data_IF_319744284714
#
_entry.id   IF_319744284714
#
_cell.length_a   1.000
_cell.length_b   1.000
_cell.length_c   1.000
_cell.angle_alpha   90.00
_cell.angle_beta   90.00
_cell.angle_gamma   90.00
#
_symmetry.space_group_name_H-M   'P 1'
#
loop_
_entity.id
_entity.type
_entity.pdbx_description
1 polymer ?
#
# COMPACT_ATOMS: atom_id res chain seq x y z
N UNK A 1 0.31 -33.98 7.74
CA UNK A 1 0.51 -32.47 7.99
C UNK A 1 -0.18 -32.14 7.43
N UNK A 2 -1.56 -31.25 7.17
CA UNK A 2 -1.57 -30.46 6.67
C UNK A 2 -0.98 -29.57 5.93
N UNK A 3 -0.83 -29.45 4.19
CA UNK A 3 -0.85 -28.32 3.66
C UNK A 3 -1.09 -27.02 3.87
N UNK A 4 -0.20 -26.07 4.09
CA UNK A 4 -0.74 -25.10 4.94
C UNK A 4 -1.41 -24.15 3.27
N UNK A 5 -2.77 -23.72 3.55
CA UNK A 5 -3.41 -23.11 2.53
C UNK A 5 -2.71 -21.67 1.86
N UNK A 6 -2.53 -21.32 0.76
CA UNK A 6 -2.25 -20.64 -0.18
C UNK A 6 -2.97 -19.32 0.35
N UNK A 7 -2.06 -17.88 0.77
CA UNK A 7 -2.35 -17.00 0.73
C UNK A 7 -3.12 -16.50 -0.38
N UNK A 8 -4.27 -15.68 -0.52
CA UNK A 8 -4.95 -15.02 -1.75
C UNK A 8 -3.95 -13.50 -2.26
N UNK A 9 -4.24 -13.85 -3.87
CA UNK A 9 -3.31 -11.99 -4.25
C UNK A 9 -3.53 -10.94 -3.60
N UNK A 10 -4.77 -10.88 -3.66
CA UNK A 10 -5.22 -9.88 -2.18
C UNK A 10 -4.62 -9.75 -1.14
N UNK A 11 -4.55 -11.07 -0.36
CA UNK A 11 -3.70 -10.74 0.71
C UNK A 11 -2.68 -10.37 1.15
N UNK A 12 -1.62 -11.30 -0.06
CA UNK A 12 -0.29 -10.60 -0.41
C UNK A 12 0.24 -9.22 -1.09
N UNK A 13 -0.97 -8.90 -1.57
CA UNK A 13 -0.65 -7.46 -2.39
C UNK A 13 -0.86 -5.67 -0.86
N UNK A 14 -1.95 -6.19 0.27
CA UNK A 14 -2.14 -5.51 1.16
C UNK A 14 -1.35 -5.77 1.81
N UNK A 15 -0.38 -6.92 2.19
CA UNK A 15 0.80 -7.03 3.04
C UNK A 15 1.80 -6.03 3.15
N UNK A 16 2.44 -5.79 4.33
CA UNK A 16 3.83 -4.89 4.16
C UNK A 16 4.81 -6.02 4.19
N UNK A 17 5.41 -6.14 3.08
CA UNK A 17 6.71 -6.93 2.61
C UNK A 17 7.92 -6.57 3.91
N UNK A 18 9.07 -7.12 3.96
CA UNK A 18 9.98 -6.86 4.77
C UNK A 18 10.82 -5.32 3.73
N UNK A 19 10.83 -5.60 2.92
CA UNK A 19 11.64 -4.73 1.85
C UNK A 19 11.00 -3.32 2.21
N UNK A 20 9.33 -3.31 1.79
CA UNK A 20 8.67 -2.14 2.26
C UNK A 20 8.94 -1.31 3.17
N UNK A 21 9.07 -2.22 4.21
CA UNK A 21 9.02 -1.76 5.84
C UNK A 21 10.18 -1.13 6.09
N UNK A 22 11.03 -1.48 5.71
CA UNK A 22 12.59 -0.52 5.59
C UNK A 22 12.41 0.06 5.02
N UNK A 23 11.76 0.49 3.89
CA UNK A 23 11.71 2.09 2.96
C UNK A 23 11.00 2.63 3.89
N UNK A 24 9.71 2.06 4.73
CA UNK A 24 9.06 3.27 5.30
C UNK A 24 9.84 3.79 6.45
N UNK A 25 10.78 2.54 6.71
CA UNK A 25 11.46 3.07 8.46
C UNK A 25 12.21 3.99 8.28
N UNK A 26 12.79 3.84 7.23
CA UNK A 26 14.46 4.71 6.49
C UNK A 26 13.42 6.07 5.88
N UNK A 27 12.89 6.53 5.83
CA UNK A 27 12.10 7.39 5.38
C UNK A 27 11.79 8.11 6.53
N UNK A 28 10.73 7.79 7.08
CA UNK A 28 10.26 8.28 8.59
C UNK A 28 10.96 8.47 9.94
N UNK A 29 11.02 9.59 10.19
CA UNK A 29 11.94 9.59 11.42
C UNK A 29 11.38 9.35 12.41
N UNK A 30 10.20 9.32 12.27
CA UNK A 30 9.11 9.19 13.80
C UNK A 30 7.64 9.38 13.33
N UNK A 31 6.87 9.41 14.28
CA UNK A 31 5.23 9.09 14.03
C UNK A 31 5.30 10.57 13.31
N UNK A 32 4.83 10.68 11.92
CA UNK A 32 4.67 12.00 11.05
C UNK A 32 3.35 12.78 11.67
N UNK A 33 2.34 12.17 12.79
CA UNK A 33 1.76 13.24 13.39
C UNK A 33 2.20 14.01 15.25
N UNK A 34 3.28 12.96 15.30
CA UNK A 34 3.93 13.65 16.40
C UNK A 34 4.60 14.92 16.06
N UNK A 35 5.47 14.60 14.75
CA UNK A 35 6.33 15.42 13.87
C UNK A 35 5.42 16.78 13.35
N UNK A 36 4.31 16.63 13.31
CA UNK A 36 3.33 17.78 12.70
C UNK A 36 2.49 18.26 14.02
N UNK A 37 3.09 18.14 15.53
CA UNK A 37 2.59 18.39 16.97
C UNK A 37 1.54 18.72 16.78
N UNK A 38 0.54 17.35 15.90
CA UNK A 38 -0.87 17.09 16.23
C UNK A 38 -1.77 16.19 17.15
N UNK A 39 -2.24 16.98 18.07
CA UNK A 39 -2.85 15.94 18.90
C UNK A 39 -1.87 15.16 19.90
N UNK A 40 -0.79 15.98 20.34
CA UNK A 40 -0.18 15.32 21.57
C UNK A 40 -1.04 14.32 22.86
N UNK A 41 -0.10 13.34 22.79
CA UNK A 41 -0.85 12.92 24.37
C UNK A 41 -0.31 13.87 25.65
N UNK A 42 -1.11 14.29 26.65
CA UNK A 42 -0.60 14.59 27.68
C UNK A 42 0.13 13.66 28.42
N UNK A 43 1.41 14.24 28.90
CA UNK A 43 2.98 13.14 29.27
C UNK A 43 3.22 11.87 28.51
N UNK A 44 4.53 12.08 28.96
CA UNK A 44 5.11 10.90 28.78
C UNK A 44 4.43 8.95 28.81
N UNK A 45 3.74 8.56 28.39
CA UNK A 45 3.53 6.99 28.52
C UNK A 45 4.45 6.20 27.29
N UNK A 46 6.02 5.42 27.60
CA UNK A 46 6.08 4.88 26.48
C UNK A 46 5.42 3.85 26.02
N UNK A 47 4.57 3.38 26.22
CA UNK A 47 3.39 2.57 25.90
C UNK A 47 2.84 2.97 24.49
N UNK A 48 2.14 4.47 24.65
CA UNK A 48 1.87 5.41 23.36
C UNK A 48 2.43 5.83 22.09
N UNK A 49 3.76 5.86 22.59
CA UNK A 49 4.61 6.12 21.79
C UNK A 49 5.80 4.82 21.20
N UNK A 50 5.50 3.43 21.31
CA UNK A 50 5.45 2.35 20.34
C UNK A 50 5.06 2.63 18.68
N UNK A 51 5.94 2.65 17.91
CA UNK A 51 6.14 2.66 16.49
C UNK A 51 5.26 1.50 15.88
N UNK A 52 4.07 2.12 14.82
CA UNK A 52 3.65 1.26 13.83
C UNK A 52 3.86 1.98 12.55
N UNK A 53 3.61 0.74 11.54
CA UNK A 53 3.55 1.23 9.90
C UNK A 53 1.62 1.30 10.24
N UNK A 54 1.26 2.47 9.82
CA UNK A 54 -0.29 2.66 9.51
C UNK A 54 -0.52 2.38 8.08
N UNK A 55 -1.71 2.10 7.60
CA UNK A 55 -2.23 2.41 6.19
C UNK A 55 -2.55 3.72 6.23
N UNK A 56 -2.61 4.56 4.98
CA UNK A 56 -3.37 5.44 4.65
C UNK A 56 -4.83 5.02 4.20
N UNK A 57 -4.76 4.13 3.17
CA UNK A 57 -5.97 3.22 2.72
C UNK A 57 -5.74 1.87 3.54
N UNK A 58 -7.02 1.35 4.43
CA UNK A 58 -6.98 0.34 5.30
C UNK A 58 -6.74 -1.00 4.58
N UNK A 59 -5.96 -1.73 4.96
CA UNK A 59 -5.68 -3.63 4.39
C UNK A 59 -7.20 -4.05 4.31
N UNK A 60 -8.20 -3.79 5.01
CA UNK A 60 -9.50 -4.27 5.24
C UNK A 60 -10.65 -3.98 3.96
N UNK A 61 -10.51 -2.83 3.37
CA UNK A 61 -10.94 -1.86 2.03
C UNK A 61 -10.34 -2.17 0.65
N UNK A 62 -9.20 -2.79 0.82
CA UNK A 62 -7.88 -3.32 -0.15
C UNK A 62 -6.88 -2.02 -0.41
N UNK A 63 -6.44 -1.73 0.59
CA UNK A 63 -5.08 -0.30 0.88
C UNK A 63 -3.80 -1.64 0.07
N UNK A 64 -3.40 -1.40 -0.42
CA UNK A 64 -1.82 -1.57 -1.31
C UNK A 64 -0.71 -1.58 0.42
N UNK A 65 -0.14 -2.73 0.14
CA UNK A 65 1.52 -2.75 1.00
C UNK A 65 2.47 -2.15 0.66
N UNK A 66 2.36 -1.37 -0.04
CA UNK A 66 3.38 0.12 -1.01
C UNK A 66 3.89 1.02 -0.31
N UNK A 67 4.71 1.58 -0.47
CA UNK A 67 5.35 2.96 0.40
C UNK A 67 4.38 4.04 0.34
N UNK A 68 3.49 4.63 -1.00
CA UNK A 68 2.85 5.21 -0.79
C UNK A 68 1.82 5.29 -0.38
N UNK A 69 1.31 4.01 0.21
CA UNK A 69 0.20 3.90 1.10
C UNK A 69 0.25 3.88 2.84
N UNK A 70 1.52 3.94 3.08
CA UNK A 70 1.95 3.63 4.24
C UNK A 70 3.00 4.87 4.83
N UNK A 71 2.58 4.96 6.02
CA UNK A 71 3.78 6.01 7.12
C UNK A 71 3.82 5.78 8.73
N UNK A 72 5.10 5.77 9.24
CA UNK A 72 4.92 5.43 10.49
C UNK A 72 4.44 6.22 11.10
N UNK A 73 3.41 5.69 12.67
CA UNK A 73 2.55 6.66 13.28
C UNK A 73 3.45 5.87 15.16
N UNK A 74 2.69 6.03 15.34
CA UNK A 74 2.90 6.03 17.36
C UNK A 74 1.77 5.51 17.82
N UNK A 75 1.92 4.63 19.12
CA UNK A 75 0.44 3.55 18.72
C UNK A 75 -1.01 4.53 19.21
N UNK A 76 -0.59 5.55 19.94
CA UNK A 76 -1.46 6.64 20.37
C UNK A 76 -2.27 7.29 18.44
N UNK A 77 -1.67 7.80 17.80
CA UNK A 77 -1.85 8.34 16.77
C UNK A 77 -2.69 7.20 16.14
N UNK A 78 -1.97 6.20 16.05
CA UNK A 78 -2.43 4.86 15.11
C UNK A 78 -3.57 4.74 15.47
N UNK A 79 -3.71 4.87 17.14
CA UNK A 79 -5.35 4.13 17.24
C UNK A 79 -6.45 5.18 16.87
N UNK A 80 -6.01 6.84 17.32
CA UNK A 80 -7.07 8.12 16.52
C UNK A 80 -7.50 7.97 15.29
N UNK A 81 -6.34 7.31 14.08
CA UNK A 81 -6.82 7.13 13.03
C UNK A 81 -7.76 6.70 12.80
N UNK A 82 -7.46 5.48 13.09
CA UNK A 82 -8.61 4.18 12.84
C UNK A 82 -9.80 4.46 13.61
N UNK A 83 -9.94 4.95 14.72
CA UNK A 83 -11.46 4.74 16.22
C UNK A 83 -11.72 6.22 15.90
N UNK A 84 -11.25 7.46 15.24
CA UNK A 84 -11.48 9.05 16.04
C UNK A 84 -12.45 9.94 15.04
N UNK A 85 -12.92 10.67 15.72
CA UNK A 85 -14.00 11.42 14.87
C UNK A 85 -12.64 12.13 13.57
N UNK A 86 -11.62 12.76 14.55
CA UNK A 86 -10.09 13.36 13.79
C UNK A 86 -9.67 12.92 12.66
N UNK A 87 -10.15 11.75 12.22
CA UNK A 87 -9.63 10.70 10.87
C UNK A 87 -9.16 11.67 9.99
N UNK A 88 -10.59 12.40 9.34
CA UNK A 88 -10.68 13.17 8.23
C UNK A 88 -9.15 14.16 8.77
N UNK A 89 -9.64 14.81 9.04
CA UNK A 89 -7.94 15.75 9.40
C UNK A 89 -6.62 14.82 9.38
N UNK A 90 -6.32 14.04 9.89
CA UNK A 90 -5.77 13.23 10.23
C UNK A 90 -4.74 12.74 8.90
N UNK A 91 -6.27 12.09 8.16
CA UNK A 91 -5.97 12.00 6.65
C UNK A 91 -5.47 13.34 5.75
N UNK A 92 -5.73 14.12 5.67
CA UNK A 92 -5.25 15.32 4.90
C UNK A 92 -3.58 15.76 5.37
N UNK A 93 -3.30 15.50 6.91
CA UNK A 93 -1.76 15.61 6.89
C UNK A 93 -1.12 14.56 6.65
N UNK A 94 -1.81 13.33 6.97
CA UNK A 94 -0.95 12.12 5.76
C UNK A 94 -1.01 12.09 4.58
N UNK A 95 -1.85 12.89 4.06
CA UNK A 95 -2.38 12.81 2.28
C UNK A 95 -0.44 13.87 1.86
N UNK A 96 -1.01 14.75 2.47
CA UNK A 96 0.11 15.69 2.25
C UNK A 96 1.55 15.20 2.61
N UNK A 97 1.85 14.66 3.75
CA UNK A 97 3.17 14.08 3.90
C UNK A 97 3.25 13.21 3.05
N UNK A 98 2.72 12.40 2.53
CA UNK A 98 2.51 11.47 1.10
C UNK A 98 3.00 11.73 -0.07
N UNK A 99 2.69 13.21 -0.60
CA UNK A 99 2.45 13.30 -1.26
C UNK A 99 3.86 14.39 -1.56
N UNK A 100 4.61 14.75 -0.37
CA UNK A 100 5.80 15.50 -0.40
C UNK A 100 6.84 14.52 -1.32
N UNK A 101 6.59 13.45 -0.71
CA UNK A 101 8.11 12.43 -0.80
C UNK A 101 7.12 11.54 -2.31
N UNK A 102 6.18 11.71 -2.81
CA UNK A 102 5.51 10.84 -4.18
C UNK A 102 5.03 12.48 -4.45
N UNK A 103 5.53 12.93 -5.78
CA UNK A 103 5.09 13.97 -6.09
C UNK A 103 3.79 13.77 -6.90
N UNK A 104 3.86 12.76 -7.71
CA UNK A 104 2.91 12.15 -8.45
C UNK A 104 1.53 11.05 -8.00
N UNK A 105 1.62 11.54 -6.38
CA UNK A 105 0.75 10.44 -5.32
C UNK A 105 -0.77 10.80 -6.02
N UNK A 106 -1.57 9.50 -5.85
CA UNK A 106 -2.71 9.60 -6.05
C UNK A 106 -3.59 8.48 -5.61
N UNK A 107 -4.49 8.81 -4.20
CA UNK A 107 -5.14 7.93 -3.57
C UNK A 107 -5.95 7.10 -4.61
N UNK A 108 -6.56 6.83 -5.38
CA UNK A 108 -6.95 5.98 -6.44
C UNK A 108 -6.04 4.52 -6.38
N UNK A 109 -4.63 4.87 -6.97
CA UNK A 109 -3.55 4.13 -7.34
C UNK A 109 -2.93 2.72 -5.73
N UNK A 110 -4.12 3.47 -4.75
CA UNK A 110 -3.37 2.92 -3.57
C UNK A 110 -4.47 1.42 -3.15
N UNK A 111 -5.32 1.38 -4.17
CA UNK A 111 -6.46 0.40 -3.68
C UNK A 111 -5.94 -0.80 -4.70
N UNK A 112 -6.48 -2.01 -4.10
CA UNK A 112 -6.36 -3.11 -4.79
C UNK A 112 -7.18 -3.51 -6.02
N UNK A 113 -7.07 -3.74 -7.29
CA UNK A 113 -7.41 -3.21 -8.26
C UNK A 113 -7.73 -4.88 -8.80
N UNK A 114 -8.52 -5.51 -8.58
CA UNK A 114 -8.77 -6.90 -8.82
C UNK A 114 -9.07 -7.39 -10.33
N UNK A 115 -9.63 -6.14 -10.91
CA UNK A 115 -10.14 -6.50 -12.52
C UNK A 115 -8.70 -6.05 -13.50
N UNK A 116 -8.41 -4.96 -13.12
CA UNK A 116 -6.90 -4.73 -13.95
C UNK A 116 -5.56 -5.54 -14.00
N UNK A 117 -5.81 -6.43 -13.18
CA UNK A 117 -5.03 -8.22 -12.74
C UNK A 117 -5.18 -9.25 -13.79
N UNK A 118 -6.75 -8.99 -13.52
CA UNK A 118 -7.64 -10.34 -14.49
C UNK A 118 -7.79 -9.52 -15.95
N UNK A 119 -7.77 -8.60 -16.40
CA UNK A 119 -7.56 -7.73 -17.36
C UNK A 119 -6.55 -8.16 -18.13
N UNK A 120 -5.50 -7.53 -17.33
CA UNK A 120 -4.01 -7.74 -18.14
C UNK A 120 -3.78 -9.22 -18.33
N UNK A 121 -4.37 -10.49 -17.63
CA UNK A 121 -3.93 -11.54 -17.36
C UNK A 121 -4.59 -12.29 -19.04
N UNK A 122 -5.95 -11.51 -19.62
CA UNK A 122 -6.63 -11.71 -20.56
C UNK A 122 -6.05 -11.89 -21.57
N UNK A 123 -5.68 -10.13 -21.77
CA UNK A 123 -5.02 -9.35 -23.04
C UNK A 123 -3.80 -10.25 -22.84
N UNK A 124 -2.89 -10.71 -21.84
CA UNK A 124 -1.25 -11.72 -22.18
C UNK A 124 -1.93 -12.71 -22.86
N UNK A 125 -2.81 -13.37 -22.55
CA UNK A 125 -3.75 -15.07 -22.98
C UNK A 125 -3.92 -14.51 -24.82
N UNK A 126 -4.61 -13.45 -24.78
CA UNK A 126 -5.00 -12.96 -26.33
C UNK A 126 -3.62 -13.21 -27.57
N UNK A 127 -2.96 -12.31 -27.16
CA UNK A 127 -1.49 -12.73 -27.65
C UNK A 127 -1.06 -13.69 -27.77
N UNK A 128 -0.69 -14.83 -26.96
CA UNK A 128 0.12 -16.10 -26.57
C UNK A 128 -1.07 -17.17 -27.63
N UNK A 129 -2.15 -16.76 -27.78
CA UNK A 129 -3.03 -17.73 -28.62
C UNK A 129 -3.01 -17.06 -30.14
N UNK A 130 -2.59 -15.98 -30.49
CA UNK A 130 -2.57 -15.52 -31.81
C UNK A 130 -1.24 -15.25 -32.32
N UNK A 131 -0.28 -15.42 -32.05
CA UNK A 131 0.99 -16.26 -32.57
C UNK A 131 1.64 -17.66 -32.98
N UNK A 132 0.64 -18.14 -33.59
CA UNK A 132 0.71 -19.58 -34.52
C UNK A 132 -0.19 -19.75 -35.17
N UNK A 133 0.29 -18.96 -36.59
CA UNK A 133 0.74 -19.61 -37.89
C UNK A 133 0.99 -18.38 -39.21
N UNK A 134 2.01 -18.18 -39.42
CA UNK A 134 2.67 -17.89 -40.79
C UNK A 134 3.29 -19.06 -41.67
N UNK A 135 2.77 -19.38 -42.61
CA UNK A 135 3.06 -20.41 -43.16
C UNK A 135 3.96 -19.95 -43.61
N UNK A 136 5.51 -20.92 -43.87
CA UNK A 136 6.80 -20.59 -44.78
C UNK A 136 6.44 -21.04 -45.96
N UNK A 137 5.98 -20.87 -46.98
CA UNK A 137 6.10 -21.53 -48.18
C UNK A 137 5.73 -20.28 -49.15
N UNK A 138 7.20 -19.63 -49.96
CA UNK A 138 7.68 -20.63 -51.34
C UNK A 138 8.57 -19.23 -51.75
N UNK A 139 9.63 -19.77 -52.27
CA UNK A 139 10.79 -19.29 -52.42
C UNK A 139 10.53 -19.61 -54.19
N UNK A 140 11.23 -18.25 -55.74
CA UNK A 140 10.75 -18.50 -56.67
C UNK A 140 9.45 -18.33 -57.56
N UNK A 141 9.74 -16.71 -57.97
CA UNK A 141 10.01 -16.60 -59.32
C UNK A 141 11.31 -15.39 -59.62
#
# INVERSE_FOLDING_TARGET
>A
MSAGRRRSTRTRACDISPAVREIVNRRDKGCIFCLAAYELPQGYIPELFRMEIMHFVSRSTGGLGIPENLAKGCFYHHRMLDQSPKRNEMKLIFESYLRNHYPDWEESRLYFAKDEQERIRDYGKTETEGAAQVPAENLEH
#
